data_IF_725009152774
#
_entry.id   IF_725009152774
#
_cell.length_a   1.000
_cell.length_b   1.000
_cell.length_c   1.000
_cell.angle_alpha   90.00
_cell.angle_beta   90.00
_cell.angle_gamma   90.00
#
_symmetry.space_group_name_H-M   'P 1'
#
loop_
_entity.id
_entity.type
_entity.pdbx_description
1 polymer ?
#
# COMPACT_ATOMS: atom_id res chain seq x y z
N UNK A 1 -14.70 25.13 -22.91
CA UNK A 1 -13.69 25.26 -23.34
C UNK A 1 -12.76 25.91 -21.74
N UNK A 2 -12.51 26.28 -20.67
CA UNK A 2 -12.47 26.60 -19.64
C UNK A 2 -12.75 25.94 -18.61
N UNK A 3 -12.68 24.20 -18.44
CA UNK A 3 -13.30 23.40 -17.46
C UNK A 3 -11.35 22.68 -17.46
N UNK A 4 -10.92 22.91 -18.65
CA UNK A 4 -9.57 21.65 -19.14
C UNK A 4 -8.22 21.77 -18.27
N UNK A 5 -8.30 23.60 -17.71
CA UNK A 5 -7.13 24.03 -16.60
C UNK A 5 -6.75 23.67 -15.81
N UNK A 6 -7.93 22.85 -14.82
CA UNK A 6 -7.37 22.93 -13.57
C UNK A 6 -6.96 21.37 -13.38
N UNK A 7 -6.23 20.84 -14.00
CA UNK A 7 -6.49 19.25 -14.11
C UNK A 7 -5.12 18.98 -14.33
N UNK A 8 -4.04 19.99 -14.68
CA UNK A 8 -2.54 19.50 -15.50
C UNK A 8 -1.82 20.39 -14.22
N UNK A 9 -1.90 20.41 -13.30
CA UNK A 9 -0.88 21.11 -12.48
C UNK A 9 -0.14 20.08 -11.14
N UNK A 10 -0.43 19.27 -11.39
CA UNK A 10 1.05 17.85 -10.25
C UNK A 10 2.06 17.47 -11.90
N UNK A 11 3.19 17.76 -11.84
CA UNK A 11 4.12 17.17 -12.00
C UNK A 11 5.34 18.08 -11.71
N UNK A 12 4.98 19.32 -12.06
CA UNK A 12 6.90 20.00 -11.86
C UNK A 12 6.73 20.76 -10.34
N UNK A 13 5.88 20.60 -9.40
CA UNK A 13 6.19 21.32 -8.11
C UNK A 13 6.84 19.86 -7.13
N UNK A 14 7.72 19.50 -7.72
CA UNK A 14 8.59 18.23 -6.73
C UNK A 14 9.87 19.07 -5.93
N UNK A 15 9.77 20.03 -5.94
CA UNK A 15 10.76 21.21 -4.61
C UNK A 15 10.12 22.30 -4.32
N UNK A 16 9.33 22.41 -4.42
CA UNK A 16 8.63 23.97 -3.68
C UNK A 16 7.24 23.54 -3.41
N UNK A 17 6.79 22.89 -2.06
CA UNK A 17 5.60 22.31 -1.20
C UNK A 17 6.20 23.29 -0.39
N UNK A 18 6.48 24.28 0.40
CA UNK A 18 6.76 24.85 1.80
C UNK A 18 5.39 24.17 2.72
N UNK A 19 6.28 23.69 4.05
CA UNK A 19 5.38 22.99 4.71
C UNK A 19 3.92 23.65 4.62
N UNK A 20 2.99 22.61 4.05
CA UNK A 20 1.86 22.72 4.10
C UNK A 20 0.88 21.75 5.17
N UNK A 21 2.30 21.60 6.13
CA UNK A 21 1.75 21.00 7.61
C UNK A 21 1.23 22.41 8.11
N UNK A 22 0.11 22.42 8.82
CA UNK A 22 -0.78 23.28 9.62
C UNK A 22 -0.14 22.60 11.18
N UNK A 23 1.04 23.04 11.99
CA UNK A 23 1.08 21.74 13.08
C UNK A 23 -0.42 22.00 13.90
N UNK A 24 -0.92 22.96 13.92
CA UNK A 24 -2.12 22.81 14.65
C UNK A 24 -3.54 22.61 14.16
N UNK A 25 -3.45 22.13 13.22
CA UNK A 25 -4.23 20.34 12.81
C UNK A 25 -4.60 19.22 13.32
N UNK A 26 -5.65 18.99 14.11
CA UNK A 26 -5.42 17.58 15.00
C UNK A 26 -5.10 16.70 14.37
N UNK A 27 -4.44 15.44 14.72
CA UNK A 27 -4.13 14.19 14.11
C UNK A 27 -5.68 13.27 13.82
N UNK A 28 -5.62 12.26 13.75
CA UNK A 28 -6.90 11.19 13.50
C UNK A 28 -6.94 10.70 15.51
N UNK A 29 -8.47 10.30 16.14
CA UNK A 29 -8.25 10.19 17.43
C UNK A 29 -8.22 7.97 17.28
N UNK A 30 -8.11 7.71 16.29
CA UNK A 30 -7.93 6.59 15.89
C UNK A 30 -7.91 6.12 14.45
N UNK A 31 -6.84 5.16 14.09
CA UNK A 31 -6.46 4.60 12.61
C UNK A 31 -6.82 2.90 12.21
N UNK A 32 -7.62 2.80 11.66
CA UNK A 32 -6.94 1.58 11.01
C UNK A 32 -7.26 1.07 9.36
N UNK A 33 -6.69 -0.09 9.48
CA UNK A 33 -6.54 -0.49 8.03
C UNK A 33 -7.02 -1.81 7.45
N UNK A 34 -7.34 -2.13 6.31
CA UNK A 34 -7.71 -2.88 5.71
C UNK A 34 -6.94 -2.98 4.39
N UNK A 35 -6.46 -4.58 4.25
CA UNK A 35 -5.33 -4.80 3.10
C UNK A 35 -4.94 -6.14 3.34
N UNK A 36 -4.14 -6.55 2.35
CA UNK A 36 -3.43 -7.77 2.31
C UNK A 36 -2.25 -7.64 3.28
N UNK A 37 -1.06 -8.21 2.21
CA UNK A 37 0.23 -8.55 2.51
C UNK A 37 1.31 -6.96 2.76
N UNK A 38 0.86 -6.15 1.80
CA UNK A 38 1.31 -4.85 2.74
C UNK A 38 0.97 -3.70 3.21
N UNK A 39 -0.16 -4.58 3.81
CA UNK A 39 -0.05 -3.28 5.30
C UNK A 39 -0.45 -4.33 6.35
N UNK A 40 -0.43 -5.58 6.35
CA UNK A 40 0.03 -6.50 7.62
C UNK A 40 1.53 -6.27 8.13
N UNK A 41 1.77 -6.31 9.14
CA UNK A 41 2.86 -6.31 9.98
C UNK A 41 3.72 -7.49 9.95
N UNK A 42 4.51 -6.47 9.27
CA UNK A 42 5.89 -7.06 8.31
C UNK A 42 6.73 -8.26 9.28
N UNK A 43 6.94 -7.48 10.77
CA UNK A 43 8.53 -8.66 11.60
C UNK A 43 7.26 -9.83 12.20
N UNK A 44 6.14 -10.44 11.56
CA UNK A 44 5.79 -11.72 11.40
C UNK A 44 5.92 -12.70 10.20
N UNK A 45 6.77 -12.43 8.99
CA UNK A 45 7.00 -12.60 8.22
C UNK A 45 8.64 -13.03 7.55
N UNK A 46 9.21 -13.97 8.27
CA UNK A 46 10.51 -14.19 8.52
C UNK A 46 10.25 -14.99 7.22
N UNK A 47 12.07 -15.21 6.06
CA UNK A 47 13.25 -13.82 6.38
C UNK A 47 12.85 -12.68 6.08
N UNK A 48 11.93 -12.85 4.68
CA UNK A 48 12.16 -11.50 4.09
C UNK A 48 11.77 -10.06 4.37
N UNK A 49 10.28 -10.15 4.86
CA UNK A 49 9.75 -9.26 5.36
C UNK A 49 9.84 -8.90 6.74
N UNK A 50 10.13 -9.63 7.53
CA UNK A 50 11.01 -9.43 8.77
C UNK A 50 12.04 -8.38 8.80
N UNK A 51 13.12 -8.72 8.22
CA UNK A 51 13.99 -7.81 8.02
C UNK A 51 13.48 -5.98 7.25
N UNK A 52 12.27 -5.97 7.37
CA UNK A 52 11.57 -4.56 6.55
C UNK A 52 10.30 -3.87 7.86
N UNK A 53 9.94 -2.71 7.82
CA UNK A 53 8.96 -2.02 8.36
C UNK A 53 7.54 -1.79 6.83
N UNK A 54 6.51 -2.24 7.34
CA UNK A 54 5.59 -2.00 6.59
C UNK A 54 5.04 -0.72 7.14
N UNK A 55 4.31 -0.31 6.05
CA UNK A 55 3.42 1.19 6.38
C UNK A 55 3.20 1.52 7.77
N UNK A 56 1.87 0.45 8.03
CA UNK A 56 1.39 0.45 9.37
C UNK A 56 2.63 0.87 10.81
N UNK A 57 3.13 -0.06 10.50
CA UNK A 57 4.39 0.41 11.72
C UNK A 57 5.58 1.14 11.51
N UNK A 58 5.71 2.08 10.46
CA UNK A 58 6.19 2.83 9.91
C UNK A 58 5.03 4.68 10.72
N UNK A 59 4.25 4.00 10.38
CA UNK A 59 3.12 5.35 10.81
C UNK A 59 2.84 5.66 12.47
N UNK A 60 2.41 4.33 12.87
CA UNK A 60 2.66 3.90 14.21
C UNK A 60 4.65 4.50 14.79
N UNK A 61 5.27 3.81 14.38
CA UNK A 61 6.36 4.42 14.60
C UNK A 61 7.00 5.46 15.02
N UNK A 62 7.00 6.07 13.84
CA UNK A 62 7.56 7.50 13.48
C UNK A 62 6.74 8.68 13.81
N UNK A 63 5.17 8.62 13.66
CA UNK A 63 4.02 9.30 13.69
C UNK A 63 3.15 9.20 15.01
N UNK A 64 3.04 8.07 15.63
CA UNK A 64 2.57 7.76 16.72
C UNK A 64 1.11 7.64 16.65
N UNK A 65 0.87 7.27 14.96
CA UNK A 65 -0.55 6.94 14.90
C UNK A 65 -1.14 5.90 15.73
N UNK A 66 -2.31 6.01 16.31
CA UNK A 66 -2.80 4.76 17.20
C UNK A 66 -3.74 3.96 16.13
N UNK A 67 -3.43 2.50 15.99
CA UNK A 67 -3.53 1.86 15.27
C UNK A 67 -4.08 0.49 16.43
N UNK A 68 -4.16 1.32 17.74
CA UNK A 68 -5.01 0.36 18.99
C UNK A 68 -3.85 -0.36 19.21
N UNK A 69 -3.85 -0.93 20.66
CA UNK A 69 -3.03 -1.52 21.63
C UNK A 69 -2.12 -2.90 20.66
N UNK A 70 -0.79 -3.00 20.62
CA UNK A 70 -0.18 -3.97 19.96
C UNK A 70 -0.05 -5.42 20.49
N UNK A 71 -0.59 -6.36 20.10
CA UNK A 71 0.04 -7.69 20.41
C UNK A 71 0.76 -8.38 19.78
N UNK A 72 1.49 -9.31 20.86
CA UNK A 72 2.00 -10.50 20.21
C UNK A 72 1.65 -12.09 20.32
N UNK A 73 0.32 -11.79 20.93
CA UNK A 73 -0.52 -13.08 21.49
C UNK A 73 -1.21 -13.31 20.14
N UNK A 74 -1.54 -14.56 19.24
CA UNK A 74 -2.40 -14.73 18.34
C UNK A 74 -3.42 -14.87 18.83
N UNK A 75 -4.80 -13.08 18.12
CA UNK A 75 -6.01 -13.43 18.57
C UNK A 75 -7.24 -14.45 17.65
N UNK A 76 -6.61 -14.96 16.79
CA UNK A 76 -6.98 -15.60 15.78
C UNK A 76 -7.22 -14.77 14.58
N UNK A 77 -8.14 -15.50 13.25
CA UNK A 77 -8.24 -14.94 12.30
C UNK A 77 -9.30 -13.57 12.44
N UNK A 78 -9.51 -12.54 11.22
CA UNK A 78 -8.55 -12.52 10.04
C UNK A 78 -7.67 -11.58 11.22
N UNK A 79 -7.22 -11.33 11.74
CA UNK A 79 -6.31 -10.41 11.92
C UNK A 79 -5.08 -11.06 13.11
N UNK A 80 -5.19 -11.69 13.79
CA UNK A 80 -4.08 -12.84 14.15
C UNK A 80 -3.36 -12.01 15.27
N UNK A 81 -2.37 -11.33 15.00
CA UNK A 81 -0.84 -10.42 15.93
C UNK A 81 -0.73 -9.28 15.63
N UNK A 82 -0.28 -8.34 16.28
CA UNK A 82 -0.24 -6.98 15.64
C UNK A 82 -1.12 -6.14 16.23
N UNK A 83 -1.44 -4.57 15.81
CA UNK A 83 -2.47 -3.96 16.12
C UNK A 83 -3.55 -4.13 16.36
N UNK A 84 -4.20 -3.57 17.34
CA UNK A 84 -5.87 -4.29 17.57
C UNK A 84 -6.92 -3.46 16.41
N UNK A 85 -6.66 -2.37 15.60
CA UNK A 85 -7.04 -1.65 14.58
C UNK A 85 -6.46 -2.03 12.85
N UNK A 86 -5.21 -2.94 12.87
CA UNK A 86 -5.34 -3.74 11.31
C UNK A 86 -5.84 -4.56 11.41
N UNK A 87 -6.36 -4.58 10.48
CA UNK A 87 -7.86 -5.81 10.36
C UNK A 87 -7.14 -6.55 9.03
N UNK A 88 -5.63 -6.07 7.96
CA UNK A 88 -5.09 -6.54 6.98
C UNK A 88 -4.68 -7.95 7.47
N UNK A 89 -4.57 -9.28 6.58
CA UNK A 89 -3.71 -10.29 6.23
C UNK A 89 -3.33 -10.43 5.20
N UNK A 90 -1.91 -10.78 5.71
CA UNK A 90 -0.86 -11.57 4.26
C UNK A 90 -1.82 -12.91 3.52
N UNK A 91 -1.77 -11.90 2.14
CA UNK A 91 -2.30 -13.13 1.02
C UNK A 91 -4.08 -12.69 0.50
N UNK A 92 -4.49 -12.12 1.59
CA UNK A 92 -6.08 -12.27 1.47
C UNK A 92 -6.22 -11.50 -0.37
N UNK A 93 -7.40 -11.43 -0.79
CA UNK A 93 -7.53 -10.92 -1.99
C UNK A 93 -9.30 -10.17 -1.22
N UNK A 94 -9.65 -9.32 -2.02
CA UNK A 94 -11.28 -8.66 -1.57
C UNK A 94 -12.20 -9.47 -1.75
N UNK A 95 -11.93 -10.94 -1.78
CA UNK A 95 -13.27 -11.72 -1.32
C UNK A 95 -13.06 -12.23 0.42
N UNK A 96 -11.23 -12.60 0.34
CA UNK A 96 -11.11 -13.01 1.51
C UNK A 96 -11.20 -11.97 2.71
N UNK A 97 -11.28 -10.68 2.24
CA UNK A 97 -11.61 -9.16 3.36
C UNK A 97 -13.22 -9.10 4.05
N UNK A 98 -13.96 -9.48 2.70
CA UNK A 98 -15.10 -9.89 2.83
C UNK A 98 -15.52 -11.14 3.65
N UNK A 99 -15.09 -11.99 3.61
CA UNK A 99 -15.29 -14.08 4.41
C UNK A 99 -15.10 -13.62 5.18
N UNK A 100 -13.95 -13.21 5.84
CA UNK A 100 -13.72 -13.17 6.77
C UNK A 100 -13.58 -11.87 7.86
N UNK A 101 -14.25 -11.31 7.51
CA UNK A 101 -15.15 -10.21 8.22
C UNK A 101 -13.85 -8.85 8.46
N UNK A 102 -12.91 -8.44 7.35
CA UNK A 102 -12.19 -7.89 7.91
C UNK A 102 -12.89 -5.90 7.89
N UNK A 103 -13.57 -5.99 6.52
CA UNK A 103 -14.65 -4.60 6.97
C UNK A 103 -15.45 -4.53 7.70
N UNK A 104 -15.92 -5.78 8.26
CA UNK A 104 -17.09 -5.72 9.64
C UNK A 104 -16.35 -5.45 10.83
N UNK A 105 -15.32 -6.41 10.98
CA UNK A 105 -14.37 -6.07 12.43
C UNK A 105 -13.89 -4.66 12.64
N UNK A 106 -13.57 -3.81 11.70
CA UNK A 106 -13.09 -2.57 11.45
C UNK A 106 -14.09 -1.59 12.04
N UNK A 107 -15.38 -1.65 11.44
CA UNK A 107 -16.53 -0.98 10.93
C UNK A 107 -16.92 -1.62 12.46
N UNK A 108 -16.80 -2.05 13.77
CA UNK A 108 -17.59 -2.39 15.18
C UNK A 108 -16.46 -0.99 15.87
N UNK A 109 -14.89 -1.12 15.18
CA UNK A 109 -14.22 -0.41 15.89
C UNK A 109 -14.21 1.43 15.73
N UNK A 110 -14.79 1.37 14.22
CA UNK A 110 -15.36 2.78 13.47
C UNK A 110 -16.53 3.09 14.41
N UNK A 111 -17.87 2.02 14.78
CA UNK A 111 -18.67 2.40 15.04
C UNK A 111 -19.11 3.02 16.86
N UNK A 112 -17.39 2.54 17.82
CA UNK A 112 -17.59 2.19 18.89
C UNK A 112 -16.81 3.56 19.36
N UNK A 113 -16.46 4.38 17.89
CA UNK A 113 -15.35 5.28 18.27
C UNK A 113 -14.41 5.48 18.27
N UNK A 114 -13.36 3.89 18.06
CA UNK A 114 -12.34 3.86 18.51
C UNK A 114 -11.28 4.47 16.98
N UNK A 115 -11.89 4.19 16.03
CA UNK A 115 -11.46 4.81 14.83
C UNK A 115 -11.91 5.88 14.05
N UNK A 116 -11.74 6.85 13.56
CA UNK A 116 -12.08 7.88 12.74
C UNK A 116 -11.16 8.02 11.13
N UNK A 117 -10.15 7.27 11.28
CA UNK A 117 -9.52 7.45 10.07
C UNK A 117 -9.08 5.96 9.32
N UNK A 118 -9.65 5.86 8.57
CA UNK A 118 -9.70 3.99 7.66
C UNK A 118 -8.57 3.98 6.63
N UNK A 119 -7.32 3.18 6.67
CA UNK A 119 -7.18 3.16 5.20
C UNK A 119 -7.15 1.77 4.64
N UNK A 120 -7.63 1.55 3.03
CA UNK A 120 -7.99 0.64 2.91
C UNK A 120 -7.05 0.61 1.63
N UNK A 121 -6.30 -0.74 1.37
CA UNK A 121 -4.97 -1.05 0.44
C UNK A 121 -5.13 -2.44 0.20
N UNK A 122 -6.09 -2.81 -0.76
CA UNK A 122 -6.16 -4.12 -1.18
C UNK A 122 -6.93 -4.83 -2.88
N UNK A 123 -6.34 -5.88 -3.22
CA UNK A 123 -7.10 -5.77 -4.80
C UNK A 123 -5.77 -6.21 -5.19
N UNK A 124 -4.26 -7.01 -4.84
CA UNK A 124 -3.24 -7.05 -5.70
C UNK A 124 -3.62 -8.68 -5.73
N UNK A 125 -3.43 -8.59 -4.74
CA UNK A 125 -3.99 -10.73 -4.80
C UNK A 125 -4.80 -11.22 -5.75
N UNK A 126 -6.00 -10.40 -5.84
CA UNK A 126 -6.81 -10.62 -6.89
C UNK A 126 -6.06 -11.04 -8.47
N UNK A 127 -5.40 -9.88 -8.68
CA UNK A 127 -5.12 -10.35 -9.83
C UNK A 127 -3.64 -10.82 -10.13
N UNK A 128 -2.77 -10.96 -9.22
CA UNK A 128 -2.36 -12.15 -8.91
C UNK A 128 -2.15 -13.57 -8.94
N UNK A 129 -3.18 -13.83 -8.47
CA UNK A 129 -3.90 -15.09 -8.20
C UNK A 129 -4.32 -15.66 -9.22
N UNK A 130 -5.07 -14.33 -9.90
CA UNK A 130 -5.43 -14.83 -11.56
C UNK A 130 -4.63 -15.19 -12.18
N UNK A 131 -3.71 -14.60 -12.65
CA UNK A 131 -2.40 -15.28 -13.02
C UNK A 131 -1.60 -16.54 -12.96
N UNK A 132 -2.12 -17.38 -11.39
CA UNK A 132 -1.40 -18.54 -11.26
C UNK A 132 -1.58 -19.21 -12.52
N UNK A 133 -0.90 -20.06 -13.11
CA UNK A 133 -0.71 -21.44 -14.16
C UNK A 133 -2.14 -22.45 -13.82
N UNK A 134 -1.96 -22.96 -12.47
CA UNK A 134 -3.30 -23.97 -12.21
C UNK A 134 -4.84 -23.16 -12.14
N UNK A 135 -4.87 -21.99 -12.81
CA UNK A 135 -5.99 -21.62 -13.07
C UNK A 135 -6.56 -21.37 -14.11
N UNK A 136 -7.64 -21.82 -14.58
CA UNK A 136 -7.99 -21.27 -16.13
C UNK A 136 -8.24 -19.74 -15.83
N UNK A 137 -7.16 -18.77 -17.21
CA UNK A 137 -6.70 -17.43 -17.30
C UNK A 137 -7.26 -17.07 -19.02
N UNK A 138 -8.35 -16.40 -18.84
CA UNK A 138 -8.55 -15.80 -19.77
C UNK A 138 -8.97 -14.15 -19.53
N UNK A 139 -9.17 -13.11 -21.18
CA UNK A 139 -9.47 -11.97 -20.52
C UNK A 139 -11.01 -11.56 -20.34
N UNK A 140 -11.55 -12.48 -20.33
CA UNK A 140 -12.86 -12.22 -19.78
C UNK A 140 -13.40 -12.87 -18.35
N UNK A 141 -12.27 -14.12 -17.90
CA UNK A 141 -11.94 -14.24 -16.56
C UNK A 141 -11.16 -13.23 -15.73
N UNK A 142 -10.37 -12.33 -16.05
CA UNK A 142 -9.96 -11.24 -15.20
C UNK A 142 -10.65 -10.05 -15.25
N UNK A 143 -11.49 -9.92 -16.84
CA UNK A 143 -12.40 -8.24 -16.88
C UNK A 143 -13.87 -8.97 -15.43
N UNK A 144 -14.11 -10.06 -14.98
CA UNK A 144 -14.49 -10.44 -13.89
C UNK A 144 -13.76 -10.63 -12.72
N UNK A 145 -12.79 -10.98 -12.37
CA UNK A 145 -11.91 -10.45 -11.43
C UNK A 145 -11.81 -8.92 -10.98
N UNK A 146 -11.64 -8.11 -11.98
CA UNK A 146 -11.77 -6.81 -11.65
C UNK A 146 -12.99 -6.07 -11.51
N UNK A 147 -14.21 -6.62 -11.99
CA UNK A 147 -15.49 -6.06 -11.83
C UNK A 147 -15.98 -6.64 -9.98
N UNK A 148 -15.28 -7.90 -9.30
CA UNK A 148 -15.88 -8.60 -8.39
C UNK A 148 -15.02 -7.82 -7.65
N UNK A 149 -13.53 -7.45 -7.58
CA UNK A 149 -12.53 -6.83 -6.48
C UNK A 149 -13.37 -5.05 -6.61
N UNK A 150 -13.53 -4.86 -7.58
CA UNK A 150 -14.10 -3.79 -7.54
C UNK A 150 -15.60 -3.41 -6.89
N UNK A 151 -16.55 -4.35 -6.84
CA UNK A 151 -17.51 -4.58 -6.06
C UNK A 151 -17.57 -4.74 -4.47
N UNK A 152 -16.64 -5.69 -4.34
CA UNK A 152 -15.64 -5.88 -2.64
C UNK A 152 -15.57 -4.77 -2.17
N UNK A 153 -14.62 -4.03 -2.78
CA UNK A 153 -13.94 -2.39 -2.38
C UNK A 153 -15.32 -1.81 -2.09
N UNK A 154 -16.24 -1.90 -2.86
CA UNK A 154 -17.58 -0.84 -2.85
C UNK A 154 -17.92 -1.03 -1.48
N UNK A 155 -18.47 -2.71 -1.32
CA UNK A 155 -19.06 -2.82 0.28
C UNK A 155 -17.85 -2.23 1.12
N UNK A 156 -16.56 -2.78 0.95
CA UNK A 156 -15.92 -2.74 2.24
C UNK A 156 -15.65 -1.26 2.54
N UNK A 157 -16.01 -0.26 1.55
CA UNK A 157 -16.00 0.79 1.69
C UNK A 157 -17.36 1.55 2.23
N UNK A 158 -18.58 1.28 1.64
CA UNK A 158 -19.68 1.30 2.36
C UNK A 158 -19.76 1.04 3.74
N UNK A 159 -19.37 -0.20 4.06
CA UNK A 159 -19.90 -0.89 5.65
C UNK A 159 -18.68 0.14 6.49
N UNK A 160 -17.62 0.88 6.24
CA UNK A 160 -16.71 1.40 6.81
C UNK A 160 -17.62 3.00 7.11
N UNK A 161 -18.29 3.49 5.97
CA UNK A 161 -19.20 4.80 6.39
C UNK A 161 -20.26 4.16 6.75
N UNK A 162 -21.24 3.54 6.65
CA UNK A 162 -22.64 3.08 7.67
C UNK A 162 -21.78 2.81 8.76
N UNK A 163 -21.09 2.55 9.16
CA UNK A 163 -20.28 2.27 10.76
C UNK A 163 -20.64 4.00 11.88
N UNK A 164 -19.96 4.92 10.70
CA UNK A 164 -20.37 5.94 11.31
C UNK A 164 -20.46 7.38 10.21
N UNK A 165 -21.68 8.54 10.56
CA UNK A 165 -21.36 9.60 10.12
C UNK A 165 -19.74 10.36 9.82
N UNK A 166 -18.93 10.17 10.20
CA UNK A 166 -17.77 10.85 10.47
C UNK A 166 -16.86 10.05 10.35
N UNK A 167 -16.88 9.01 9.81
CA UNK A 167 -16.05 7.89 9.16
C UNK A 167 -14.96 8.59 7.81
N UNK A 168 -13.70 8.54 7.87
CA UNK A 168 -13.07 9.23 6.68
C UNK A 168 -11.67 7.84 6.34
N UNK A 169 -12.14 7.52 4.95
CA UNK A 169 -11.42 6.38 4.29
C UNK A 169 -10.58 7.38 3.41
N UNK A 170 -8.90 6.36 3.51
CA UNK A 170 -7.97 6.58 2.31
C UNK A 170 -8.23 5.36 1.52
N UNK A 171 -8.54 5.43 0.38
CA UNK A 171 -8.57 4.45 -0.64
C UNK A 171 -7.32 4.25 -1.48
N UNK A 172 -6.61 2.92 -1.44
CA UNK A 172 -5.35 3.26 -2.17
C UNK A 172 -5.35 2.49 -3.90
N UNK A 173 -4.97 3.00 -4.90
CA UNK A 173 -5.05 2.20 -5.97
C UNK A 173 -3.55 1.38 -5.88
N UNK A 174 -3.82 -0.11 -6.76
CA UNK A 174 -2.77 -0.81 -6.79
C UNK A 174 -1.97 -0.56 -7.76
N UNK A 175 -0.94 -1.12 -7.88
CA UNK A 175 0.36 -0.95 -8.55
C UNK A 175 0.54 -2.09 -9.94
N UNK A 176 1.02 -1.68 -10.62
CA UNK A 176 0.94 -2.53 -12.18
C UNK A 176 1.90 -3.76 -11.55
N UNK A 177 0.89 -5.17 -11.98
CA UNK A 177 1.58 -6.21 -11.91
C UNK A 177 3.30 -6.51 -12.23
N UNK A 178 3.96 -5.78 -13.75
CA UNK A 178 4.80 -6.17 -14.48
C UNK A 178 6.19 -5.54 -13.49
N UNK A 179 5.47 -4.47 -12.90
CA UNK A 179 6.59 -4.28 -12.14
C UNK A 179 7.43 -4.93 -11.13
N UNK A 180 6.65 -5.88 -10.77
CA UNK A 180 7.05 -6.83 -9.42
C UNK A 180 7.75 -8.17 -9.85
N UNK A 181 9.18 -7.97 -9.58
CA UNK A 181 10.51 -8.92 -9.73
C UNK A 181 9.69 -10.59 -9.81
N UNK A 182 8.68 -11.18 -8.79
CA UNK A 182 8.48 -12.50 -8.97
C UNK A 182 7.03 -12.53 -10.16
N UNK A 183 6.78 -11.37 -10.70
CA UNK A 183 5.90 -11.79 -12.10
C UNK A 183 7.09 -11.51 -13.31
N UNK A 184 7.66 -11.29 -13.06
CA UNK A 184 9.02 -10.75 -14.38
C UNK A 184 9.65 -12.19 -14.32
N UNK A 185 9.94 -13.02 -13.11
CA UNK A 185 10.88 -13.95 -13.45
C UNK A 185 9.70 -15.43 -13.42
N UNK A 186 8.27 -15.24 -13.50
CA UNK A 186 7.24 -16.07 -14.14
C UNK A 186 7.53 -15.94 -15.52
N UNK A 187 7.02 -14.87 -16.37
CA UNK A 187 7.35 -14.61 -17.41
C UNK A 187 8.77 -15.57 -18.12
N UNK A 188 9.65 -15.17 -17.48
CA UNK A 188 10.65 -14.81 -17.81
C UNK A 188 10.77 -17.01 -17.87
N UNK A 189 10.11 -17.61 -17.32
CA UNK A 189 10.21 -18.70 -17.08
C UNK A 189 9.18 -19.30 -18.10
N UNK A 190 8.84 -18.39 -18.25
CA UNK A 190 7.10 -18.89 -19.43
C UNK A 190 5.80 -19.41 -18.98
N UNK A 191 5.94 -19.43 -17.36
CA UNK A 191 5.09 -19.32 -16.35
C UNK A 191 3.45 -18.62 -16.54
N UNK A 192 3.80 -17.76 -16.69
CA UNK A 192 2.98 -16.21 -17.19
C UNK A 192 3.09 -15.93 -18.99
N UNK A 193 1.31 -16.57 -19.64
CA UNK A 193 1.43 -15.74 -21.27
C UNK A 193 2.04 -14.00 -20.86
N UNK A 194 2.53 -13.93 -21.83
CA UNK A 194 2.66 -12.03 -22.06
C UNK A 194 1.27 -11.26 -22.19
N UNK A 195 0.27 -12.37 -23.08
CA UNK A 195 -0.60 -11.83 -23.58
C UNK A 195 -1.63 -11.75 -22.56
N UNK A 196 -1.41 -12.67 -21.93
CA UNK A 196 -2.35 -12.80 -20.27
C UNK A 196 -2.16 -12.11 -19.66
N UNK A 197 -0.61 -11.10 -19.42
CA UNK A 197 -0.44 -10.00 -18.26
C UNK A 197 -0.80 -9.05 -18.98
N UNK A 198 -0.51 -8.73 -20.29
CA UNK A 198 -1.27 -7.73 -20.88
C UNK A 198 -2.54 -7.19 -20.80
N UNK A 199 -3.45 -8.89 -20.89
CA UNK A 199 -5.24 -8.89 -20.65
C UNK A 199 -5.24 -7.86 -18.89
N UNK A 200 -4.60 -8.78 -18.03
CA UNK A 200 -4.48 -8.54 -16.83
C UNK A 200 -4.13 -7.13 -16.13
N UNK A 201 -3.26 -6.68 -16.75
CA UNK A 201 -2.89 -4.78 -16.73
C UNK A 201 -4.08 -4.09 -17.25
N UNK A 202 -5.14 -4.94 -18.18
CA UNK A 202 -6.37 -3.67 -18.79
C UNK A 202 -7.23 -3.99 -17.81
N UNK A 203 -7.06 -5.53 -17.05
CA UNK A 203 -8.01 -5.35 -15.90
C UNK A 203 -7.52 -5.13 -14.93
N UNK A 204 -6.69 -4.63 -14.32
CA UNK A 204 -6.41 -3.50 -13.23
C UNK A 204 -6.38 -2.44 -13.25
N UNK A 205 -6.61 -1.92 -14.75
CA UNK A 205 -6.80 -0.27 -14.66
C UNK A 205 -8.04 -0.25 -14.60
N UNK A 206 -8.54 -1.18 -14.99
CA UNK A 206 -10.60 -0.74 -14.95
C UNK A 206 -10.48 -0.88 -13.71
N UNK A 207 -10.08 -1.90 -12.67
CA UNK A 207 -10.48 -2.27 -11.01
C UNK A 207 -9.96 -0.63 -10.87
N UNK A 208 -8.55 -0.08 -11.10
CA UNK A 208 -8.08 1.40 -10.60
C UNK A 208 -9.01 2.21 -10.59
N UNK A 209 -9.37 2.48 -12.07
CA UNK A 209 -10.51 3.29 -12.18
C UNK A 209 -11.54 3.47 -12.14
N UNK A 210 -12.24 2.30 -11.22
CA UNK A 210 -13.74 2.51 -10.07
C UNK A 210 -13.39 3.02 -8.88
N UNK A 211 -12.15 2.46 -8.33
CA UNK A 211 -11.88 2.80 -7.21
C UNK A 211 -11.37 4.44 -6.99
N UNK A 212 -11.26 5.24 -7.83
CA UNK A 212 -10.79 6.37 -8.48
C UNK A 212 -12.18 7.24 -8.77
N UNK A 213 -13.09 6.56 -9.24
CA UNK A 213 -14.68 6.70 -9.30
C UNK A 213 -15.37 6.89 -7.74
N UNK A 214 -14.76 5.66 -7.30
CA UNK A 214 -16.01 5.93 -5.55
C UNK A 214 -14.85 7.31 -4.74
N UNK A 215 -13.99 7.33 -4.83
CA UNK A 215 -13.73 8.79 -3.78
C UNK A 215 -13.72 9.32 -4.84
N UNK A 216 -14.31 9.71 -5.99
CA UNK A 216 -15.32 11.02 -6.71
C UNK A 216 -16.00 11.33 -6.20
N UNK A 217 -17.04 10.00 -6.30
CA UNK A 217 -18.41 10.49 -5.68
C UNK A 217 -18.99 10.24 -4.15
N UNK A 218 -17.96 9.74 -3.16
CA UNK A 218 -17.86 10.30 -1.85
C UNK A 218 -16.72 11.15 -1.24
N UNK A 219 -17.63 12.13 -0.88
CA UNK A 219 -16.37 13.12 -0.14
C UNK A 219 -16.01 12.41 1.42
N UNK A 220 -16.27 11.86 1.80
CA UNK A 220 -15.55 10.76 3.17
C UNK A 220 -14.69 10.03 2.39
N UNK A 221 -14.57 9.68 1.39
CA UNK A 221 -13.67 8.77 0.55
C UNK A 221 -12.33 9.94 -0.18
N UNK A 222 -11.08 9.70 0.43
CA UNK A 222 -9.98 10.38 -0.37
C UNK A 222 -9.10 9.24 -0.71
N UNK A 223 -8.32 9.46 -1.96
CA UNK A 223 -7.72 8.34 -2.72
C UNK A 223 -6.47 8.75 -2.76
N UNK A 224 -5.39 7.51 -2.24
CA UNK A 224 -4.06 7.34 -2.36
C UNK A 224 -3.67 6.82 -3.87
N UNK A 225 -3.27 7.83 -4.39
CA UNK A 225 -3.04 7.18 -6.16
C UNK A 225 -1.46 6.89 -6.38
N UNK A 226 -1.38 4.94 -5.57
CA UNK A 226 -0.48 4.63 -5.63
C UNK A 226 0.04 4.26 -7.13
N UNK A 227 -0.87 3.63 -7.91
CA UNK A 227 -0.69 3.70 -9.72
C UNK A 227 -0.11 4.15 -10.50
N UNK A 228 -0.61 5.48 -9.77
CA UNK A 228 -0.22 6.70 -10.83
C UNK A 228 1.41 6.48 -10.65
N UNK A 229 1.54 6.72 -9.17
CA UNK A 229 2.78 7.34 -8.45
C UNK A 229 4.11 6.04 -9.03
N UNK A 230 3.78 4.78 -8.75
CA UNK A 230 4.66 3.77 -9.48
C UNK A 230 4.64 3.59 -10.89
N UNK A 231 3.81 3.64 -12.25
CA UNK A 231 3.67 4.43 -13.44
C UNK A 231 4.64 5.60 -13.55
N UNK A 232 4.73 6.58 -13.05
CA UNK A 232 5.58 7.66 -13.21
C UNK A 232 6.84 7.59 -13.00
N UNK A 233 7.23 6.77 -11.39
CA UNK A 233 8.49 5.91 -11.62
C UNK A 233 8.91 4.71 -12.39
N UNK A 234 8.45 4.38 -12.74
CA UNK A 234 8.61 3.04 -13.72
C UNK A 234 9.50 3.85 -15.03
N UNK A 235 8.33 4.76 -15.76
CA UNK A 235 8.88 5.68 -16.95
C UNK A 235 10.05 6.44 -16.53
N UNK A 236 10.49 6.84 -15.18
CA UNK A 236 11.76 8.09 -14.98
C UNK A 236 13.05 6.96 -14.90
N UNK A 237 12.39 5.96 -14.03
CA UNK A 237 13.95 5.49 -13.06
C UNK A 237 13.85 3.71 -13.25
N UNK A 238 14.21 3.59 -14.48
CA UNK A 238 13.42 2.14 -14.94
C UNK A 238 14.26 1.19 -14.29
N UNK A 239 15.03 1.17 -13.53
CA UNK A 239 16.25 0.46 -12.98
C UNK A 239 16.49 1.53 -11.43
N UNK A 240 17.19 2.42 -11.41
CA UNK A 240 17.26 2.84 -10.21
C UNK A 240 16.88 4.25 -10.11
N UNK A 241 16.51 3.97 -8.71
CA UNK A 241 15.70 5.43 -7.97
C UNK A 241 16.35 6.19 -7.07
N UNK A 242 16.49 7.17 -7.30
CA UNK A 242 17.48 7.87 -5.87
C UNK A 242 15.99 8.35 -4.87
N UNK A 243 16.36 8.01 -3.59
CA UNK A 243 15.30 8.92 -2.05
C UNK A 243 15.92 9.27 -1.04
N UNK A 244 16.25 10.35 -0.91
CA UNK A 244 16.38 10.77 0.37
C UNK A 244 18.33 10.70 0.50
N UNK A 245 19.34 10.40 -0.74
CA UNK A 245 20.12 10.42 -0.91
C UNK A 245 20.64 8.62 -1.16
N UNK A 246 19.81 8.23 -0.44
CA UNK A 246 20.24 6.37 -0.84
C UNK A 246 19.88 6.06 -2.39
N UNK A 247 20.31 5.10 -2.96
CA UNK A 247 19.85 4.52 -4.64
C UNK A 247 19.42 3.40 -4.16
N UNK A 248 18.44 3.28 -4.86
CA UNK A 248 17.89 1.61 -4.89
C UNK A 248 17.91 1.08 -6.17
N UNK A 249 17.97 -0.45 -6.43
CA UNK A 249 17.69 -1.38 -6.60
C UNK A 249 16.52 -1.84 -7.19
N UNK A 250 15.14 -1.03 -8.22
CA UNK A 250 14.14 -1.66 -8.55
C UNK A 250 14.10 -3.31 -9.12
N UNK A 251 15.20 -3.73 -9.90
CA UNK A 251 15.19 -4.86 -10.96
C UNK A 251 15.11 -5.94 -9.91
N UNK A 252 16.48 -5.73 -9.10
CA UNK A 252 17.23 -7.09 -8.67
C UNK A 252 16.76 -6.92 -7.04
N UNK A 253 15.98 -8.16 -6.32
CA UNK A 253 14.98 -8.00 -5.14
C UNK A 253 16.38 -8.51 -4.32
N UNK A 254 15.91 -7.70 -3.22
CA UNK A 254 17.01 -8.37 -2.01
C UNK A 254 16.68 -7.25 -0.47
N UNK A 255 16.91 -8.03 0.90
CA UNK A 255 16.46 -7.68 2.21
C UNK A 255 17.65 -6.67 2.99
N UNK A 256 18.51 -6.05 1.85
CA UNK A 256 19.59 -4.85 2.25
C UNK A 256 18.60 -3.62 1.53
N UNK A 257 19.12 -2.62 2.50
CA UNK A 257 18.26 -1.49 1.99
C UNK A 257 18.47 -0.78 0.37
N UNK A 258 19.91 -1.27 -0.18
CA UNK A 258 19.54 -0.99 -1.80
C UNK A 258 18.96 -1.64 -2.41
N UNK A 259 17.64 -2.10 -1.56
CA UNK A 259 16.67 -2.67 -2.96
C UNK A 259 15.28 -2.40 -2.57
N UNK A 260 14.46 -2.24 -3.67
CA UNK A 260 13.35 -1.39 -3.42
C UNK A 260 12.28 -2.61 -3.40
N UNK A 261 12.46 -4.31 -3.86
CA UNK A 261 11.77 -5.05 -3.20
C UNK A 261 12.89 -5.92 -2.69
N UNK A 262 12.22 -6.76 -1.27
CA UNK A 262 13.01 -7.65 -0.76
C UNK A 262 13.10 -8.80 -1.71
N UNK A 263 13.70 -10.10 -0.89
CA UNK A 263 14.18 -10.95 -1.51
C UNK A 263 12.93 -12.02 -1.96
N UNK A 264 11.86 -12.06 -1.34
CA UNK A 264 10.97 -12.67 -2.01
C UNK A 264 10.28 -12.31 -3.23
N UNK A 265 10.57 -10.99 -3.78
CA UNK A 265 10.31 -10.78 -4.72
C UNK A 265 8.84 -10.05 -5.32
N UNK A 266 8.22 -9.94 -4.03
CA UNK A 266 6.64 -9.54 -3.58
C UNK A 266 6.62 -8.13 -3.39
N UNK A 267 7.49 -8.23 -2.25
CA UNK A 267 7.01 -7.19 -1.18
C UNK A 267 8.06 -6.43 -1.47
N UNK A 268 7.93 -4.87 -1.01
CA UNK A 268 8.85 -3.98 -0.52
C UNK A 268 9.20 -3.32 0.64
N UNK A 269 10.38 -3.04 0.30
CA UNK A 269 11.40 -3.11 1.80
C UNK A 269 10.83 -1.65 2.10
N UNK A 270 11.47 -1.22 3.25
CA UNK A 270 10.99 -0.24 4.43
C UNK A 270 11.25 1.15 3.72
N UNK A 271 11.94 1.39 2.70
CA UNK A 271 12.31 2.74 1.81
C UNK A 271 10.86 2.72 0.95
N UNK A 272 10.46 1.56 0.25
CA UNK A 272 8.91 1.36 -0.80
C UNK A 272 7.84 1.55 0.54
N UNK A 273 7.75 1.28 1.68
CA UNK A 273 6.93 1.18 2.28
C UNK A 273 7.29 2.77 2.92
N UNK A 274 7.71 3.49 3.33
CA UNK A 274 7.30 4.48 4.25
C UNK A 274 7.21 5.23 2.93
N UNK A 275 7.62 5.25 1.37
CA UNK A 275 6.89 6.04 0.32
C UNK A 275 5.62 5.75 0.58
N UNK A 276 4.74 4.76 0.75
CA UNK A 276 3.39 4.72 0.76
C UNK A 276 3.23 5.19 2.09
N UNK A 277 3.91 5.60 3.26
CA UNK A 277 3.29 5.39 4.67
C UNK A 277 3.12 7.41 4.02
N UNK A 278 4.71 8.20 3.51
CA UNK A 278 3.97 9.42 3.27
C UNK A 278 3.06 9.92 2.41
N UNK A 279 2.34 8.68 1.52
CA UNK A 279 1.62 8.88 -0.04
C UNK A 279 0.23 8.91 1.25
N UNK A 280 0.05 8.44 2.21
CA UNK A 280 -1.14 7.69 2.51
C UNK A 280 -1.45 8.90 4.01
N UNK A 281 -0.02 9.88 4.84
CA UNK A 281 -0.42 10.76 5.43
C UNK A 281 -0.76 12.51 4.49
N UNK A 282 0.09 12.17 3.41
CA UNK A 282 -0.49 13.33 2.07
C UNK A 282 -1.83 13.20 1.98
N UNK A 283 -2.39 11.97 1.58
CA UNK A 283 -3.68 11.80 1.21
C UNK A 283 -4.72 11.91 2.05
N UNK A 284 -4.63 12.04 3.19
CA UNK A 284 -5.17 12.42 4.94
C UNK A 284 -5.54 14.07 4.40
N UNK A 285 -4.31 14.50 4.64
CA UNK A 285 -4.20 16.24 4.61
C UNK A 285 -4.61 16.33 3.85
N UNK A 286 -4.43 16.30 2.55
CA UNK A 286 -4.95 17.26 0.85
C UNK A 286 -6.92 16.53 1.34
N UNK A 287 -7.45 15.67 1.47
CA UNK A 287 -8.55 15.20 1.44
C UNK A 287 -9.66 15.65 2.53
N UNK A 288 -8.55 15.53 3.57
CA UNK A 288 -9.83 15.70 5.12
C UNK A 288 -8.87 16.75 6.10
N UNK A 289 -7.70 17.18 5.98
CA UNK A 289 -6.99 18.88 6.79
C UNK A 289 -6.69 17.76 8.18
N UNK A 290 -6.68 15.95 7.67
CA UNK A 290 -6.11 15.45 9.60
C UNK A 290 -4.25 16.60 9.07
N UNK A 291 -3.99 16.49 10.47
CA UNK A 291 -2.61 16.31 10.92
C UNK A 291 -1.88 16.35 11.03
N UNK A 292 -1.26 14.76 9.67
CA UNK A 292 -0.38 13.52 9.74
C UNK A 292 1.08 14.46 9.63
N UNK A 293 2.08 14.63 9.91
CA UNK A 293 2.98 15.44 9.16
C UNK A 293 3.45 14.09 8.03
N UNK A 294 4.21 14.70 6.49
CA UNK A 294 4.24 13.61 5.73
C UNK A 294 6.31 13.25 5.78
N UNK A 295 6.19 11.88 5.95
CA UNK A 295 7.86 11.58 6.42
C UNK A 295 8.45 12.35 5.29
N UNK A 296 9.60 13.09 5.75
CA UNK A 296 10.75 13.03 4.78
C UNK A 296 11.30 11.95 4.08
N UNK A 297 12.09 12.24 2.59
CA UNK A 297 12.74 11.15 2.03
C UNK A 297 13.69 10.57 2.96
N UNK A 298 14.45 11.46 3.63
CA UNK A 298 15.42 11.65 4.64
C UNK A 298 15.48 10.64 5.94
N UNK A 299 14.42 10.96 6.55
CA UNK A 299 13.66 9.88 7.46
C UNK A 299 13.41 8.93 6.98
N UNK A 300 12.57 8.53 6.26
CA UNK A 300 12.65 7.28 4.86
C UNK A 300 13.71 6.13 5.16
N UNK A 301 14.99 6.94 4.54
CA UNK A 301 16.10 6.11 4.89
C UNK A 301 16.92 5.95 5.79
N UNK A 302 16.65 6.85 6.71
CA UNK A 302 16.98 6.59 8.13
C UNK A 302 16.41 5.88 9.14
N UNK A 303 15.06 5.25 8.61
CA UNK A 303 14.42 4.36 9.38
C UNK A 303 15.08 2.85 8.69
N UNK A 304 14.91 2.80 7.49
CA UNK A 304 15.18 1.29 6.76
C UNK A 304 16.90 1.38 7.16
N UNK A 305 17.64 2.19 7.47
CA UNK A 305 19.22 2.30 7.76
C UNK A 305 19.34 2.01 9.54
N UNK A 306 18.15 1.78 10.26
CA UNK A 306 18.06 1.25 11.77
C UNK A 306 17.67 0.09 11.84
N UNK A 307 16.85 -0.74 10.87
CA UNK A 307 16.95 -2.30 10.75
C UNK A 307 18.00 -3.28 9.70
N UNK A 308 18.87 -2.33 9.02
CA UNK A 308 20.12 -2.81 8.76
C UNK A 308 20.74 -3.81 10.28
N UNK A 309 21.19 -4.65 10.39
CA UNK A 309 21.86 -5.28 10.95
C UNK A 309 23.31 -4.12 10.40
N UNK A 310 24.37 -3.89 11.81
CA UNK A 310 25.30 -3.07 12.20
C UNK A 310 26.39 -3.70 11.26
N UNK A 311 26.56 -3.12 9.88
CA UNK A 311 27.38 -3.93 8.86
C UNK A 311 28.10 -5.10 9.23
N UNK A 312 27.68 -5.69 7.86
CA UNK A 312 29.19 -6.49 7.53
C UNK A 312 29.94 -5.35 7.00
N UNK A 313 30.42 -4.96 8.34
CA UNK A 313 32.01 -4.13 7.93
C UNK A 313 32.84 -4.48 9.10
N UNK A 314 32.92 -5.98 8.35
CA UNK A 314 34.19 -6.84 9.07
C UNK A 314 33.75 -8.10 7.81
N UNK A 315 35.21 -8.43 7.63
CA UNK A 315 35.43 -9.50 7.06
C UNK A 315 35.13 -9.94 5.45
N UNK A 316 35.51 -9.02 4.27
CA UNK A 316 35.94 -9.55 3.07
C UNK A 316 36.91 -8.59 2.88
N UNK A 317 38.19 -9.22 3.54
CA UNK A 317 39.60 -9.10 2.49
C UNK A 317 40.00 -7.29 2.08
N UNK A 318 40.80 -7.16 3.10
CA UNK A 318 42.07 -6.41 2.68
C UNK A 318 43.05 -7.69 2.36
N UNK A 319 44.29 -7.24 1.59
CA UNK A 319 45.02 -8.05 0.92
C UNK A 319 46.09 -8.48 1.60
#
# INVERSE_FOLDING_TARGET
>A
MWAVVRSMSLSVAVSAMPRLVRPDLPGPGGVGAIGDSYTDEYRFYEPDRASALGWVEILALARGLDFGPFSLEDLGPPRHRGFAHNWARSGATSDDAIAEGQHTGLAGQVAEGKVDLCYVFLGGNDFIEALDPDRPCSASSLARVAANAAGNLRTIVGTLLDASPTARIILATVPGLRGLPEIRDRVAAGLIDPAMLDACSVALRRFNAALRALARAEPRVGLADLELEARVAEALFPRFIAVGGARLDRLSPGNAPGHLFLADGRHIGTVGQGLIAQRFARAAFVHFRIGIPPLSHREIVALAGSLAPPAEAELVQAP
#
